data_IF_046705585947
#
_entry.id   IF_046705585947
#
_cell.length_a   1.000
_cell.length_b   1.000
_cell.length_c   1.000
_cell.angle_alpha   90.00
_cell.angle_beta   90.00
_cell.angle_gamma   90.00
#
_symmetry.space_group_name_H-M   'P 1'
#
loop_
_entity.id
_entity.type
_entity.pdbx_description
1 polymer ?
#
# COMPACT_ATOMS: atom_id res chain seq x y z
N UNK A 1 25.04 23.95 -31.34
CA UNK A 1 23.57 23.76 -30.77
C UNK A 1 23.51 23.34 -29.36
N UNK A 2 23.91 23.35 -28.49
CA UNK A 2 24.24 22.86 -27.02
C UNK A 2 23.29 22.40 -26.44
N UNK A 3 22.43 21.13 -26.39
CA UNK A 3 21.63 20.64 -26.18
C UNK A 3 21.13 21.11 -24.28
N UNK A 4 20.06 22.11 -24.21
CA UNK A 4 19.68 22.79 -23.01
C UNK A 4 19.61 21.42 -22.18
N UNK A 5 19.84 20.64 -21.20
CA UNK A 5 19.96 19.77 -20.04
C UNK A 5 18.87 19.79 -19.58
N UNK A 6 17.82 18.99 -19.39
CA UNK A 6 15.74 18.96 -19.25
C UNK A 6 16.61 18.69 -17.42
N UNK A 7 16.34 20.06 -17.42
CA UNK A 7 15.75 20.32 -15.59
C UNK A 7 14.92 19.60 -15.22
N UNK A 8 14.43 18.39 -14.50
CA UNK A 8 13.40 18.16 -13.83
C UNK A 8 12.21 18.97 -12.84
N UNK A 9 11.15 18.77 -13.05
CA UNK A 9 9.82 19.72 -12.48
C UNK A 9 10.02 21.45 -12.77
N UNK A 10 11.03 21.75 -14.28
CA UNK A 10 11.10 23.00 -14.48
C UNK A 10 10.36 23.18 -15.50
N UNK A 11 9.30 24.41 -15.67
CA UNK A 11 8.23 24.84 -17.08
C UNK A 11 8.47 26.48 -16.89
N UNK A 12 8.88 26.50 -18.64
CA UNK A 12 8.58 27.76 -18.97
C UNK A 12 7.51 28.54 -19.31
N UNK A 13 7.12 29.06 -19.04
CA UNK A 13 6.26 30.24 -19.07
C UNK A 13 5.66 31.58 -19.65
N UNK A 14 4.87 32.29 -20.56
CA UNK A 14 5.24 33.66 -20.83
C UNK A 14 5.51 34.23 -19.95
N UNK A 15 4.88 34.09 -18.90
CA UNK A 15 5.08 34.71 -17.42
C UNK A 15 6.30 34.45 -16.30
N UNK A 16 7.28 33.71 -16.75
CA UNK A 16 8.46 33.36 -16.03
C UNK A 16 8.55 31.93 -16.18
N UNK A 17 9.32 31.46 -14.78
CA UNK A 17 9.84 30.09 -14.80
C UNK A 17 8.56 29.69 -13.55
N UNK A 18 8.50 28.32 -13.29
CA UNK A 18 7.20 27.33 -12.87
C UNK A 18 7.85 26.01 -12.38
N UNK A 19 7.90 25.34 -10.95
CA UNK A 19 8.30 24.74 -10.34
C UNK A 19 5.96 23.97 -10.68
N UNK A 20 6.49 22.62 -11.48
CA UNK A 20 5.74 21.76 -11.79
C UNK A 20 5.79 20.10 -10.85
N UNK A 21 5.52 19.78 -9.98
CA UNK A 21 5.41 18.15 -9.81
C UNK A 21 3.75 17.59 -9.21
N UNK A 22 4.12 16.19 -9.75
CA UNK A 22 2.84 15.50 -9.18
C UNK A 22 3.49 15.26 -7.59
N UNK A 23 1.94 15.34 -7.03
CA UNK A 23 2.30 14.71 -6.18
C UNK A 23 1.80 13.28 -5.53
N UNK A 24 1.53 12.55 -4.84
CA UNK A 24 0.43 11.74 -4.13
C UNK A 24 -0.59 11.82 -3.74
N UNK A 25 -1.95 11.03 -3.79
CA UNK A 25 -3.07 11.39 -4.01
C UNK A 25 -3.61 11.97 -2.19
N UNK A 26 -2.62 11.56 -1.25
CA UNK A 26 -2.96 11.75 -0.03
C UNK A 26 -3.23 13.19 0.22
N UNK A 27 -2.26 13.64 -0.45
CA UNK A 27 -2.39 15.48 -0.70
C UNK A 27 -2.48 16.02 -1.55
N UNK A 28 -3.83 15.51 -1.88
CA UNK A 28 -4.82 16.42 -2.60
C UNK A 28 -5.30 18.28 -1.68
N UNK A 29 -5.51 18.50 -0.51
CA UNK A 29 -5.63 19.73 0.35
C UNK A 29 -4.44 20.76 -0.31
N UNK A 30 -3.09 20.39 -0.78
CA UNK A 30 -1.98 21.01 -1.10
C UNK A 30 -1.68 21.25 -2.69
N UNK A 31 -2.57 20.51 -3.15
CA UNK A 31 -2.39 20.83 -4.77
C UNK A 31 -3.36 22.44 -5.28
N UNK A 32 -3.19 22.46 -6.66
CA UNK A 32 -3.42 23.70 -7.17
C UNK A 32 -4.75 23.61 -7.38
N UNK A 33 -5.97 24.20 -7.37
CA UNK A 33 -7.30 24.31 -7.25
C UNK A 33 -7.57 23.68 -8.74
N UNK A 34 -8.29 22.80 -8.69
CA UNK A 34 -8.53 22.09 -10.37
C UNK A 34 -7.52 20.75 -10.98
N UNK A 35 -6.61 21.07 -10.69
CA UNK A 35 -5.53 20.16 -10.42
C UNK A 35 -5.45 18.78 -9.93
N UNK A 36 -5.77 17.21 -10.00
CA UNK A 36 -5.61 15.88 -9.55
C UNK A 36 -4.17 16.35 -9.54
N UNK A 37 -3.89 16.11 -7.89
CA UNK A 37 -2.65 15.70 -7.38
C UNK A 37 -1.31 16.93 -8.36
N UNK A 38 -0.85 17.46 -8.40
CA UNK A 38 -0.01 18.06 -8.86
C UNK A 38 -0.01 19.85 -8.01
N UNK A 39 0.89 20.16 -8.10
CA UNK A 39 1.63 21.22 -7.54
C UNK A 39 2.32 22.28 -8.79
N UNK A 40 1.79 23.42 -8.93
CA UNK A 40 2.44 24.32 -9.68
C UNK A 40 2.79 25.72 -8.87
N UNK A 41 4.10 26.33 -8.67
CA UNK A 41 4.24 27.22 -8.26
C UNK A 41 4.89 27.99 -9.54
N UNK A 42 5.00 29.62 -9.13
CA UNK A 42 5.49 30.61 -9.44
C UNK A 42 7.37 30.82 -9.21
N UNK A 43 7.97 30.57 -9.88
CA UNK A 43 9.16 30.94 -9.32
C UNK A 43 9.75 32.22 -9.45
N UNK A 44 8.94 33.39 -9.45
CA UNK A 44 8.68 34.62 -9.44
C UNK A 44 10.51 35.18 -10.38
N UNK A 45 11.04 34.27 -11.48
CA UNK A 45 11.95 34.75 -12.07
C UNK A 45 11.74 34.28 -13.34
N UNK A 46 12.55 34.98 -14.20
CA UNK A 46 12.61 35.08 -15.39
C UNK A 46 14.11 34.28 -16.00
N UNK A 47 15.08 34.06 -14.97
CA UNK A 47 16.54 34.19 -15.28
C UNK A 47 16.90 32.67 -14.87
N UNK A 48 17.21 31.79 -16.15
CA UNK A 48 17.58 30.11 -15.79
C UNK A 48 18.27 29.83 -14.96
N UNK A 49 19.48 30.35 -14.58
CA UNK A 49 20.33 30.29 -13.91
C UNK A 49 19.46 30.15 -12.27
N UNK A 50 18.71 31.26 -11.81
CA UNK A 50 18.13 31.25 -10.93
C UNK A 50 16.72 30.11 -10.46
N UNK A 51 16.31 30.20 -11.60
CA UNK A 51 15.22 29.42 -11.84
C UNK A 51 15.99 27.83 -11.32
N UNK A 52 16.65 27.54 -11.86
CA UNK A 52 17.32 26.07 -11.82
C UNK A 52 17.89 25.85 -10.65
N UNK A 53 18.10 26.91 -9.83
CA UNK A 53 18.89 26.69 -8.67
C UNK A 53 17.49 26.88 -7.63
N UNK A 54 16.30 26.99 -7.71
CA UNK A 54 14.99 27.20 -6.81
C UNK A 54 14.46 25.56 -7.21
N UNK A 55 14.34 25.25 -8.37
CA UNK A 55 13.84 24.00 -8.57
C UNK A 55 14.56 23.14 -8.04
N UNK A 56 15.99 22.98 -7.86
CA UNK A 56 16.66 21.85 -7.33
C UNK A 56 16.05 21.96 -6.07
N UNK A 57 16.22 23.16 -5.57
CA UNK A 57 15.85 22.74 -3.66
C UNK A 57 14.34 22.49 -3.50
N UNK A 58 13.20 23.39 -4.25
CA UNK A 58 12.15 22.67 -4.30
C UNK A 58 11.91 21.11 -4.28
N UNK A 59 12.32 20.65 -5.47
CA UNK A 59 12.80 19.42 -6.02
C UNK A 59 13.36 18.51 -4.57
N UNK A 60 14.62 18.86 -3.74
CA UNK A 60 14.85 18.28 -3.18
C UNK A 60 14.02 18.29 -1.75
N UNK A 61 13.13 19.24 -0.96
CA UNK A 61 12.41 19.77 -0.18
C UNK A 61 11.19 18.96 -0.41
N UNK A 62 10.05 18.86 -1.76
CA UNK A 62 9.47 17.58 -2.18
C UNK A 62 9.42 16.19 -2.11
N UNK A 63 11.27 16.14 -2.33
CA UNK A 63 11.18 14.61 -1.92
C UNK A 63 11.17 14.03 -0.94
N UNK A 64 11.55 14.95 0.27
CA UNK A 64 11.67 14.75 1.15
C UNK A 64 10.64 14.45 2.38
N UNK A 65 9.77 15.68 1.77
CA UNK A 65 8.72 15.48 2.32
C UNK A 65 7.78 14.40 1.74
N UNK A 66 8.26 13.94 0.82
CA UNK A 66 7.03 12.53 0.18
C UNK A 66 7.65 11.55 0.65
N UNK A 67 8.96 11.29 1.19
CA UNK A 67 9.61 9.71 1.70
C UNK A 67 9.09 10.21 3.33
N UNK A 68 8.85 11.12 4.10
CA UNK A 68 8.60 11.37 5.46
C UNK A 68 7.00 11.10 5.55
N UNK A 69 6.24 11.06 4.22
CA UNK A 69 4.85 10.54 4.43
C UNK A 69 4.79 9.45 3.48
N UNK A 70 5.24 9.15 2.63
CA UNK A 70 4.86 7.51 1.66
C UNK A 70 5.43 6.32 1.96
N UNK A 71 6.96 6.77 3.02
CA UNK A 71 7.98 5.91 3.60
C UNK A 71 8.12 5.90 4.91
N UNK A 72 6.89 6.23 5.75
CA UNK A 72 7.11 6.76 7.32
C UNK A 72 8.57 5.90 7.41
N UNK A 73 9.54 6.10 7.65
CA UNK A 73 10.77 5.11 7.52
C UNK A 73 11.22 4.12 8.91
N UNK A 74 10.94 2.94 8.82
CA UNK A 74 11.34 2.26 10.04
C UNK A 74 12.82 2.23 9.50
N UNK A 75 13.57 3.49 9.21
CA UNK A 75 15.12 3.78 9.33
C UNK A 75 15.59 3.41 10.63
N UNK A 76 14.85 3.34 11.81
CA UNK A 76 14.98 2.79 12.99
C UNK A 76 15.41 1.69 13.71
N UNK A 77 14.30 1.22 12.63
CA UNK A 77 14.71 -0.74 12.67
C UNK A 77 15.47 -1.20 12.19
N UNK A 78 15.97 -2.59 12.39
CA UNK A 78 16.59 -3.05 11.71
C UNK A 78 16.01 -3.81 10.86
N UNK A 79 16.52 -3.97 9.78
CA UNK A 79 15.91 -5.25 8.36
C UNK A 79 15.18 -6.65 9.29
N UNK A 80 15.44 -7.06 10.61
CA UNK A 80 15.79 -8.34 11.42
C UNK A 80 14.15 -8.05 11.82
N UNK A 81 13.98 -6.81 12.43
CA UNK A 81 12.51 -5.99 13.14
C UNK A 81 11.80 -5.89 12.20
N UNK A 82 12.15 -5.20 10.78
CA UNK A 82 10.97 -5.19 9.78
C UNK A 82 10.44 -6.42 9.28
N UNK A 83 11.20 -7.40 9.32
CA UNK A 83 11.13 -8.51 9.13
C UNK A 83 10.08 -9.53 10.62
N UNK A 84 10.40 -9.60 11.59
CA UNK A 84 10.04 -9.63 12.47
C UNK A 84 8.56 -9.20 12.51
N UNK A 85 8.16 -8.19 12.20
CA UNK A 85 6.72 -6.95 12.54
C UNK A 85 5.79 -7.77 11.14
N UNK A 86 6.93 -7.80 9.78
CA UNK A 86 6.14 -8.50 8.81
C UNK A 86 5.06 -9.91 8.88
N UNK A 87 6.42 -10.85 9.66
CA UNK A 87 5.36 -12.05 9.87
C UNK A 87 4.45 -12.34 11.17
N UNK A 88 5.08 -11.35 11.98
CA UNK A 88 3.67 -11.20 13.10
C UNK A 88 2.08 -10.59 11.90
N UNK A 89 2.39 -9.68 11.56
CA UNK A 89 1.32 -9.53 10.63
C UNK A 89 0.74 -10.30 10.13
N UNK A 90 1.58 -11.20 9.33
CA UNK A 90 1.07 -11.97 8.45
C UNK A 90 0.42 -13.85 9.30
N UNK A 91 1.45 -13.63 10.19
CA UNK A 91 0.96 -14.98 11.30
C UNK A 91 -0.42 -14.40 11.68
N UNK A 92 -0.93 -13.19 11.98
CA UNK A 92 -2.15 -12.91 13.01
C UNK A 92 -2.96 -12.89 11.60
N UNK A 93 -3.06 -12.55 10.81
CA UNK A 93 -4.00 -12.65 9.32
C UNK A 93 -4.18 -14.20 9.42
N UNK A 94 -3.58 -15.02 9.28
CA UNK A 94 -3.23 -16.47 8.28
C UNK A 94 -3.92 -17.08 9.59
N UNK A 95 -4.10 -16.97 10.72
CA UNK A 95 -4.12 -17.93 12.43
C UNK A 95 -5.85 -17.32 12.26
N UNK A 96 -6.26 -15.83 11.74
CA UNK A 96 -7.60 -15.43 12.44
C UNK A 96 -8.68 -16.32 11.45
N UNK A 97 -7.94 -16.08 9.31
CA UNK A 97 -8.76 -16.77 8.76
C UNK A 97 -8.37 -18.35 8.73
N UNK A 98 -7.78 -18.76 9.12
CA UNK A 98 -7.75 -20.34 9.25
C UNK A 98 -9.05 -21.05 10.62
N UNK A 99 -9.05 -20.18 11.49
CA UNK A 99 -10.04 -19.97 12.65
C UNK A 99 -11.27 -19.87 11.83
N UNK A 100 -11.25 -18.76 11.22
CA UNK A 100 -12.35 -18.64 10.44
C UNK A 100 -13.59 -19.52 8.87
N UNK A 101 -12.47 -20.29 8.59
CA UNK A 101 -12.48 -21.06 8.47
C UNK A 101 -12.70 -22.73 8.12
N UNK A 102 -12.57 -22.80 9.20
CA UNK A 102 -12.77 -24.25 10.12
C UNK A 102 -13.79 -24.08 11.32
N UNK A 103 -14.34 -23.24 11.48
CA UNK A 103 -15.26 -22.48 12.44
C UNK A 103 -16.86 -23.07 11.52
N UNK A 104 -17.38 -23.81 12.71
CA UNK A 104 -19.01 -23.71 12.36
C UNK A 104 -20.20 -22.59 11.72
N UNK A 105 -20.74 -22.64 10.91
CA UNK A 105 -21.72 -21.51 10.30
C UNK A 105 -22.31 -20.95 11.72
N UNK A 106 -22.23 -18.97 11.09
CA UNK A 106 -22.03 -18.20 12.65
C UNK A 106 -23.40 -17.48 12.09
N UNK A 107 -23.68 -17.71 13.46
CA UNK A 107 -25.17 -16.58 12.74
C UNK A 107 -25.01 -15.11 12.63
N UNK A 108 -25.43 -14.32 11.82
CA UNK A 108 -25.45 -12.71 12.19
C UNK A 108 -25.04 -11.83 12.84
N UNK A 109 -25.62 -12.36 14.09
CA UNK A 109 -25.49 -11.79 15.67
C UNK A 109 -23.95 -12.25 15.94
N UNK A 110 -23.61 -13.44 15.68
CA UNK A 110 -22.16 -13.32 16.19
C UNK A 110 -20.78 -12.52 15.08
N UNK A 111 -21.48 -13.03 13.88
CA UNK A 111 -20.76 -11.79 13.04
C UNK A 111 -20.43 -10.67 13.45
N UNK A 112 -21.50 -10.02 13.63
CA UNK A 112 -21.99 -8.50 13.89
C UNK A 112 -20.78 -8.50 15.47
N UNK A 113 -21.19 -9.46 16.53
CA UNK A 113 -20.03 -9.41 17.88
C UNK A 113 -18.64 -9.80 17.15
N UNK A 114 -18.30 -10.35 16.69
CA UNK A 114 -16.79 -10.56 15.96
C UNK A 114 -16.29 -9.45 16.08
N UNK A 115 -17.15 -8.78 14.77
CA UNK A 115 -16.62 -7.32 13.86
C UNK A 115 -16.53 -6.33 15.00
N UNK A 116 -17.19 -6.47 15.93
CA UNK A 116 -17.76 -5.19 16.89
C UNK A 116 -15.76 -5.33 18.33
N UNK A 117 -16.19 -6.95 18.58
CA UNK A 117 -14.79 -6.71 19.53
C UNK A 117 -13.73 -6.70 18.61
N UNK A 118 -13.50 -6.83 17.28
CA UNK A 118 -12.11 -6.19 16.85
C UNK A 118 -12.18 -4.56 16.98
N UNK A 119 -13.71 -3.78 16.85
CA UNK A 119 -13.37 -2.48 17.16
C UNK A 119 -13.55 -2.43 18.45
N UNK A 120 -13.46 -2.85 19.36
CA UNK A 120 -13.22 -2.80 21.18
C UNK A 120 -11.31 -2.85 20.80
N UNK A 121 -10.63 -3.61 20.23
CA UNK A 121 -9.59 -4.12 20.24
C UNK A 121 -8.57 -2.85 19.57
N UNK A 122 -9.43 -2.68 18.47
CA UNK A 122 -8.94 -0.78 17.89
C UNK A 122 -8.75 -0.09 18.83
N UNK A 123 -10.02 0.18 19.49
CA UNK A 123 -9.81 1.25 20.79
C UNK A 123 -8.90 1.13 22.34
N UNK A 124 -8.29 -0.23 22.38
CA UNK A 124 -7.56 -0.34 23.06
C UNK A 124 -5.85 -0.28 23.08
N UNK A 125 -6.00 -0.61 21.64
CA UNK A 125 -4.53 -0.18 20.53
C UNK A 125 -4.50 0.93 20.49
N UNK A 126 -5.34 1.81 20.41
CA UNK A 126 -5.22 3.40 20.03
C UNK A 126 -4.65 4.37 21.37
N UNK A 127 -5.66 3.58 22.76
CA UNK A 127 -5.33 4.00 23.83
C UNK A 127 -3.89 3.74 24.17
N UNK A 128 -3.21 2.47 23.92
CA UNK A 128 -2.40 1.89 24.23
C UNK A 128 -0.97 2.95 23.40
N UNK A 129 -1.16 3.48 21.79
CA UNK A 129 -0.16 4.16 21.46
C UNK A 129 -0.35 5.42 22.08
N UNK A 130 -1.52 5.78 22.46
CA UNK A 130 -1.50 7.14 22.95
C UNK A 130 -0.82 7.00 24.41
N UNK A 131 -0.51 6.41 24.96
CA UNK A 131 -0.29 6.16 26.27
C UNK A 131 1.48 5.59 26.27
N UNK A 132 1.91 5.27 24.81
CA UNK A 132 2.96 4.74 25.07
C UNK A 132 3.22 3.48 25.84
N UNK A 133 1.68 2.80 26.00
CA UNK A 133 1.71 1.51 26.59
C UNK A 133 2.11 0.39 26.05
N UNK A 134 3.19 -0.27 25.95
CA UNK A 134 3.75 -1.51 24.90
C UNK A 134 3.45 -3.08 25.17
N UNK A 135 2.78 -2.94 26.84
CA UNK A 135 1.83 -4.30 27.14
C UNK A 135 1.23 -5.21 26.04
N UNK A 136 0.42 -4.52 25.51
CA UNK A 136 -0.29 -5.63 24.11
C UNK A 136 0.32 -6.20 23.43
N UNK A 137 1.63 -5.83 23.06
CA UNK A 137 2.47 -6.64 21.70
C UNK A 137 3.40 -6.82 22.19
N UNK A 138 3.77 -6.76 23.95
CA UNK A 138 5.10 -7.65 24.34
C UNK A 138 4.94 -9.19 23.99
N UNK A 139 4.02 -10.05 24.19
CA UNK A 139 4.07 -11.13 24.29
C UNK A 139 3.37 -11.73 22.91
N UNK A 140 2.98 -11.06 21.85
CA UNK A 140 3.01 -11.44 20.69
C UNK A 140 4.74 -10.94 19.88
N UNK A 141 5.49 -10.10 20.30
CA UNK A 141 6.42 -10.11 19.80
C UNK A 141 7.58 -11.35 20.31
N UNK A 142 7.56 -11.51 21.55
CA UNK A 142 8.18 -12.74 22.32
C UNK A 142 8.10 -13.68 21.67
N UNK A 143 6.72 -14.34 21.14
CA UNK A 143 6.49 -15.68 20.61
C UNK A 143 6.73 -15.30 19.27
N UNK A 144 6.82 -14.25 18.52
CA UNK A 144 7.44 -14.27 17.04
C UNK A 144 8.86 -14.35 17.06
N UNK A 145 9.70 -13.47 17.59
CA UNK A 145 10.97 -13.77 18.14
C UNK A 145 11.48 -15.22 18.55
N UNK A 146 10.47 -15.78 18.94
CA UNK A 146 11.24 -17.26 19.36
C UNK A 146 11.28 -18.07 18.17
N UNK A 147 10.11 -18.01 17.59
CA UNK A 147 9.87 -18.71 16.20
C UNK A 147 10.34 -18.55 15.11
N UNK A 148 10.89 -17.47 14.94
CA UNK A 148 12.57 -16.57 13.86
C UNK A 148 13.43 -17.25 14.61
N UNK A 149 13.80 -17.63 16.00
CA UNK A 149 15.30 -17.75 16.15
C UNK A 149 15.78 -16.50 16.90
N UNK A 150 15.21 -15.42 16.64
CA UNK A 150 15.64 -13.75 17.36
C UNK A 150 15.67 -13.38 18.76
N UNK A 151 16.73 -12.50 19.16
CA UNK A 151 16.84 -12.66 20.50
C UNK A 151 16.47 -11.19 20.57
N UNK A 152 15.67 -11.00 21.72
CA UNK A 152 14.86 -9.22 21.74
C UNK A 152 15.40 -8.99 23.47
N UNK A 153 16.35 -7.82 22.97
CA UNK A 153 16.89 -7.47 24.19
C UNK A 153 15.58 -6.66 25.03
N UNK A 154 14.56 -5.91 25.54
CA UNK A 154 13.80 -5.66 26.09
C UNK A 154 13.89 -4.05 27.08
N UNK A 155 15.29 -4.23 27.80
CA UNK A 155 15.98 -2.90 28.32
C UNK A 155 16.11 -1.91 27.38
N UNK A 156 16.45 -2.16 26.23
CA UNK A 156 16.67 -1.30 24.89
C UNK A 156 15.72 -0.32 23.82
N UNK A 157 16.55 0.95 23.54
CA UNK A 157 15.58 1.69 22.87
C UNK A 157 14.97 1.15 21.97
N UNK A 158 15.75 0.66 21.08
CA UNK A 158 15.80 -0.55 19.88
C UNK A 158 14.18 -1.36 20.35
N UNK A 159 14.09 -1.86 21.22
CA UNK A 159 13.07 -2.58 21.68
C UNK A 159 11.69 -1.74 22.20
N UNK A 160 11.85 -0.52 22.54
CA UNK A 160 10.84 0.78 22.61
C UNK A 160 10.37 0.97 21.28
N UNK A 161 11.20 0.81 20.60
CA UNK A 161 10.65 1.50 19.17
C UNK A 161 10.14 0.69 18.43
N UNK A 162 10.67 -0.70 18.52
CA UNK A 162 10.24 -1.76 17.91
C UNK A 162 8.61 -2.22 18.22
N UNK A 163 8.57 -2.12 19.62
CA UNK A 163 6.94 -2.77 20.60
C UNK A 163 6.53 -1.63 19.89
N UNK A 164 6.83 -0.43 19.84
CA UNK A 164 5.53 1.27 19.41
C UNK A 164 4.90 0.89 17.89
N UNK A 165 6.39 0.78 17.06
CA UNK A 165 6.00 0.22 15.46
C UNK A 165 4.55 -0.98 15.87
N UNK A 166 4.94 -2.25 16.75
CA UNK A 166 4.46 -3.77 16.61
C UNK A 166 2.74 -2.86 17.03
N UNK A 167 2.99 -1.96 18.08
CA UNK A 167 1.41 -1.46 18.00
C UNK A 167 0.63 -1.34 17.13
N UNK A 168 0.94 -0.33 16.15
CA UNK A 168 0.40 0.40 14.91
C UNK A 168 -0.18 -0.69 13.93
N UNK A 169 1.50 -1.75 13.69
CA UNK A 169 1.05 -3.27 13.02
C UNK A 169 -0.44 -4.03 13.42
N UNK A 170 -0.36 -4.35 15.05
CA UNK A 170 -1.26 -4.73 15.24
C UNK A 170 -2.80 -4.22 15.07
N UNK A 171 -2.59 -2.84 15.18
CA UNK A 171 -4.24 -1.51 15.11
C UNK A 171 -4.17 -1.83 13.79
N UNK A 172 -3.76 -2.05 12.50
CA UNK A 172 -3.80 -2.32 11.31
C UNK A 172 -4.26 -3.40 10.84
N UNK A 173 -3.48 -4.88 11.78
CA UNK A 173 -3.86 -5.94 11.43
C UNK A 173 -5.63 -6.27 12.04
N UNK A 174 -5.95 -4.95 12.98
CA UNK A 174 -7.49 -5.30 13.57
C UNK A 174 -8.51 -5.01 12.88
N UNK A 175 -8.21 -3.91 12.35
CA UNK A 175 -8.78 -3.44 10.79
C UNK A 175 -8.73 -3.97 10.15
N UNK A 176 -8.18 -5.29 9.54
CA UNK A 176 -8.21 -6.11 8.57
C UNK A 176 -8.96 -7.29 8.93
N UNK A 177 -9.09 -7.69 9.95
CA UNK A 177 -9.81 -8.73 10.53
C UNK A 177 -11.35 -7.89 10.17
N UNK A 178 -11.28 -6.76 11.30
CA UNK A 178 -12.78 -6.17 11.51
C UNK A 178 -13.33 -6.47 9.67
N UNK A 179 -12.74 -6.03 8.80
CA UNK A 179 -13.12 -6.06 7.19
C UNK A 179 -13.18 -7.42 6.67
N UNK A 180 -12.32 -8.45 7.28
CA UNK A 180 -12.87 -9.99 6.88
C UNK A 180 -13.63 -10.52 7.78
N UNK A 181 -13.83 -10.00 8.78
CA UNK A 181 -15.28 -10.37 9.19
C UNK A 181 -16.98 -10.16 8.68
N UNK A 182 -16.90 -9.22 8.13
CA UNK A 182 -17.92 -8.48 7.15
C UNK A 182 -18.30 -9.25 5.90
N UNK A 183 -17.04 -9.66 5.43
CA UNK A 183 -16.95 -10.28 4.26
C UNK A 183 -16.05 -9.24 2.93
N UNK A 184 -15.51 -8.07 3.71
CA UNK A 184 -15.05 -7.16 2.63
C UNK A 184 -13.38 -7.74 2.43
N UNK A 185 -13.01 -8.07 1.52
CA UNK A 185 -11.43 -8.32 0.70
C UNK A 185 -10.91 -7.24 -0.11
N UNK A 186 -10.06 -6.53 0.29
CA UNK A 186 -9.56 -5.90 -0.58
C UNK A 186 -8.86 -6.24 -2.23
N UNK A 187 -8.47 -7.44 -2.04
CA UNK A 187 -7.64 -8.36 -2.98
C UNK A 187 -8.44 -9.35 -3.60
N UNK A 188 -8.59 -9.38 -4.86
CA UNK A 188 -8.89 -10.92 -5.77
C UNK A 188 -8.44 -12.12 -4.76
N UNK A 189 -8.93 -13.07 -4.83
CA UNK A 189 -8.34 -14.63 -4.53
C UNK A 189 -7.29 -14.97 -5.12
N UNK A 190 -6.25 -15.87 -5.03
CA UNK A 190 -5.68 -16.33 -6.02
C UNK A 190 -5.96 -17.26 -7.56
N UNK A 191 -7.07 -17.97 -6.77
CA UNK A 191 -8.05 -18.57 -7.54
C UNK A 191 -8.49 -17.62 -8.38
N UNK A 192 -9.42 -16.29 -8.09
CA UNK A 192 -10.23 -15.77 -9.12
C UNK A 192 -8.67 -14.87 -10.41
N UNK A 193 -8.01 -14.71 -9.43
CA UNK A 193 -6.72 -13.96 -10.13
C UNK A 193 -6.14 -14.90 -10.91
N UNK A 194 -5.48 -16.32 -10.59
CA UNK A 194 -5.32 -17.58 -11.81
C UNK A 194 -6.04 -17.45 -13.32
N UNK A 195 -7.68 -17.63 -12.63
CA UNK A 195 -8.58 -17.47 -14.05
C UNK A 195 -8.52 -16.56 -14.78
N UNK A 196 -8.55 -15.31 -13.92
CA UNK A 196 -8.28 -14.09 -15.30
C UNK A 196 -7.28 -13.87 -16.19
N UNK A 197 -6.46 -14.47 -15.69
CA UNK A 197 -4.69 -14.31 -15.90
C UNK A 197 -4.69 -15.42 -17.21
N UNK A 198 -5.48 -16.43 -16.54
CA UNK A 198 -5.61 -17.69 -17.73
C UNK A 198 -6.83 -16.61 -18.84
N UNK A 199 -7.51 -16.65 -18.75
CA UNK A 199 -8.86 -15.48 -19.70
C UNK A 199 -7.98 -14.38 -20.91
N UNK A 200 -6.78 -13.68 -20.25
CA UNK A 200 -5.42 -13.17 -21.04
C UNK A 200 -4.77 -13.39 -21.63
N UNK A 201 -4.53 -14.79 -21.38
CA UNK A 201 -3.48 -15.83 -21.96
C UNK A 201 -3.97 -16.43 -23.14
N UNK A 202 -5.45 -16.60 -23.08
CA UNK A 202 -6.02 -17.42 -24.09
C UNK A 202 -5.59 -16.89 -25.46
N UNK A 203 -5.33 -17.36 -26.46
CA UNK A 203 -4.39 -17.00 -27.77
C UNK A 203 -6.33 -16.94 -28.67
N UNK A 204 -6.56 -15.38 -29.03
CA UNK A 204 -7.58 -15.70 -30.10
C UNK A 204 -7.39 -17.10 -31.14
N UNK A 205 -7.78 -18.17 -31.07
CA UNK A 205 -7.23 -19.29 -31.83
C UNK A 205 -8.40 -18.91 -32.71
N UNK A 206 -8.31 -19.00 -34.08
CA UNK A 206 -8.95 -19.76 -35.39
C UNK A 206 -10.24 -20.16 -35.26
N UNK A 207 -11.11 -19.35 -35.67
CA UNK A 207 -12.41 -19.75 -36.07
C UNK A 207 -12.70 -19.08 -37.34
N UNK A 208 -11.97 -19.19 -38.05
CA UNK A 208 -12.58 -18.80 -40.02
C UNK A 208 -11.19 -19.23 -40.70
N UNK A 209 -11.15 -20.50 -41.11
CA UNK A 209 -10.39 -20.67 -42.71
C UNK A 209 -10.69 -22.20 -42.32
N UNK A 210 -11.91 -22.84 -42.78
CA UNK A 210 -12.62 -23.83 -43.41
C UNK A 210 -13.97 -23.81 -43.85
N UNK A 211 -14.37 -22.67 -44.96
CA UNK A 211 -14.96 -23.13 -45.74
C UNK A 211 -14.28 -23.86 -47.54
N UNK A 212 -14.54 -25.24 -47.31
CA UNK A 212 -14.13 -25.72 -48.32
C UNK A 212 -15.40 -25.90 -49.50
N UNK A 213 -15.44 -25.18 -50.40
CA UNK A 213 -16.82 -25.06 -51.15
C UNK A 213 -16.44 -26.42 -52.32
N UNK A 214 -16.88 -27.46 -52.22
CA UNK A 214 -17.01 -28.26 -53.41
C UNK A 214 -18.48 -28.62 -53.40
N UNK A 215 -18.99 -28.33 -54.35
CA UNK A 215 -20.56 -28.14 -54.75
C UNK A 215 -20.07 -29.52 -56.12
N UNK A 216 -20.48 -30.69 -55.91
CA UNK A 216 -20.86 -31.03 -56.92
C UNK A 216 -22.34 -31.59 -57.06
N UNK A 217 -22.97 -30.43 -58.31
CA UNK A 217 -23.97 -31.35 -59.19
C UNK A 217 -25.50 -31.84 -58.61
N UNK A 218 -26.64 -31.42 -58.68
CA UNK A 218 -27.51 -32.22 -59.22
C UNK A 218 -29.25 -31.40 -60.15
N UNK A 219 -29.24 -30.95 -61.06
CA UNK A 219 -30.28 -31.21 -61.49
C UNK A 219 -30.34 -31.93 -62.76
N UNK A 220 -31.45 -33.26 -62.59
CA UNK A 220 -32.52 -33.54 -63.96
C UNK A 220 -33.03 -33.38 -65.14
N UNK A 221 -33.02 -33.31 -65.78
CA UNK A 221 -33.57 -33.53 -66.84
C UNK A 221 -33.94 -32.00 -67.84
#
# INVERSE_FOLDING_TARGET
MAGVAHTPHLEKRPSGFFFRRRLPKAWVEISNPGQSSAICLSLRTDVLSEATCRVRALTALTDLAVALTTERPVDHLSPEHVTLLTELARCQIAAHEALRASAEPRSEAAANFAAQTERATQDMLRRALALGDRGPVTEPLREMARRMGVTLDESTADWRALAFEALRVMLDVSRERERREVGTYEEATPVFRSVMASRSSSPATALLSDVSTCGTDLRFS
#
